data_IF_289666712020
#
_entry.id   IF_289666712020
#
_cell.length_a   1.000
_cell.length_b   1.000
_cell.length_c   1.000
_cell.angle_alpha   90.00
_cell.angle_beta   90.00
_cell.angle_gamma   90.00
#
_symmetry.space_group_name_H-M   'P 1'
#
loop_
_entity.id
_entity.type
_entity.pdbx_description
1 polymer ?
#
# COMPACT_ATOMS: atom_id res chain seq x y z
N UNK A 1 -14.88 -8.74 -7.11
CA UNK A 1 -14.80 -10.11 -8.27
C UNK A 1 -15.94 -10.51 -9.11
N UNK A 2 -16.68 -10.75 -8.28
CA UNK A 2 -18.11 -12.03 -9.63
C UNK A 2 -18.03 -11.27 -10.50
N UNK A 3 -18.23 -9.74 -10.82
CA UNK A 3 -18.47 -9.49 -12.29
C UNK A 3 -17.47 -8.72 -12.93
N UNK A 4 -16.22 -9.24 -12.55
CA UNK A 4 -14.83 -8.02 -13.33
C UNK A 4 -14.23 -9.03 -13.87
N UNK A 5 -13.49 -8.35 -14.44
CA UNK A 5 -12.24 -9.45 -15.90
C UNK A 5 -11.23 -9.49 -14.95
N UNK A 6 -11.10 -10.37 -13.53
CA UNK A 6 -10.28 -10.59 -12.93
C UNK A 6 -9.69 -11.50 -12.82
N UNK A 7 -8.15 -12.03 -12.62
CA UNK A 7 -7.88 -13.60 -13.32
C UNK A 7 -6.35 -13.75 -12.27
N UNK A 8 -5.99 -12.52 -11.94
CA UNK A 8 -4.62 -12.69 -11.36
C UNK A 8 -4.59 -11.43 -10.03
N UNK A 9 -4.19 -11.94 -8.90
CA UNK A 9 -4.15 -11.00 -7.74
C UNK A 9 -2.31 -11.17 -7.76
N UNK A 10 -2.30 -9.45 -7.18
CA UNK A 10 -1.24 -9.20 -6.88
C UNK A 10 -1.56 -9.31 -5.23
N UNK A 11 -0.66 -9.67 -4.61
CA UNK A 11 -0.83 -9.30 -2.83
C UNK A 11 0.48 -8.79 -2.71
N UNK A 12 0.70 -8.04 -1.95
CA UNK A 12 1.47 -6.99 -1.38
C UNK A 12 1.50 -6.95 0.08
N UNK A 13 2.47 -6.65 0.97
CA UNK A 13 2.98 -6.53 2.15
C UNK A 13 3.96 -5.64 1.99
N UNK A 14 4.13 -4.42 2.80
CA UNK A 14 4.93 -3.58 3.11
C UNK A 14 5.70 -4.05 4.39
N UNK A 15 6.83 -3.92 4.28
CA UNK A 15 7.81 -4.30 5.28
C UNK A 15 8.13 -3.10 6.35
N UNK A 16 8.16 -3.14 7.78
CA UNK A 16 8.19 -2.23 8.26
C UNK A 16 7.44 -0.77 8.02
N UNK A 17 6.14 -0.29 7.48
CA UNK A 17 5.82 0.48 6.49
C UNK A 17 5.35 1.72 7.63
N UNK A 18 5.30 1.71 8.76
CA UNK A 18 5.29 2.94 9.86
C UNK A 18 6.57 3.29 10.34
N UNK A 19 7.30 2.47 10.16
CA UNK A 19 8.91 2.87 10.49
C UNK A 19 9.44 3.38 9.53
N UNK A 20 8.86 3.38 8.31
CA UNK A 20 9.98 3.91 6.97
C UNK A 20 8.81 5.31 6.24
N UNK A 21 8.21 5.52 7.21
CA UNK A 21 7.48 6.75 6.27
C UNK A 21 8.58 8.01 6.66
N UNK A 22 8.81 8.01 5.18
CA UNK A 22 9.20 9.73 4.85
C UNK A 22 9.12 10.85 5.16
N UNK A 23 9.44 11.47 6.24
CA UNK A 23 8.84 12.80 6.96
C UNK A 23 9.01 14.10 5.99
N UNK A 24 10.09 14.15 4.90
CA UNK A 24 9.91 15.52 3.53
C UNK A 24 8.98 15.13 2.80
N UNK A 25 8.84 13.89 2.61
CA UNK A 25 8.09 13.13 1.41
C UNK A 25 6.53 13.45 2.05
N UNK A 26 6.13 13.34 3.44
CA UNK A 26 5.13 13.41 3.63
C UNK A 26 4.92 14.57 4.05
N UNK A 27 5.10 15.66 4.26
CA UNK A 27 5.89 17.44 4.30
C UNK A 27 4.78 17.99 2.94
N UNK A 28 5.64 17.11 2.06
CA UNK A 28 5.44 17.82 0.50
C UNK A 28 4.63 17.18 0.15
N UNK A 29 3.48 16.19 0.57
CA UNK A 29 1.99 15.95 -0.30
C UNK A 29 1.14 16.48 0.87
N UNK A 30 1.46 17.24 1.91
CA UNK A 30 0.35 17.48 2.80
C UNK A 30 0.43 19.36 2.04
N UNK A 31 1.51 19.82 1.56
CA UNK A 31 1.87 21.15 1.05
C UNK A 31 0.48 20.93 -0.09
N UNK A 32 0.47 20.01 -0.51
CA UNK A 32 -0.31 20.24 -1.90
C UNK A 32 -1.95 20.35 -1.04
N UNK A 33 -2.30 20.35 -0.09
CA UNK A 33 -4.07 20.02 0.07
C UNK A 33 -4.42 21.68 1.11
N UNK A 34 -2.62 21.37 1.98
CA UNK A 34 -3.10 22.08 3.06
C UNK A 34 -1.76 23.71 2.70
N UNK A 35 -2.84 24.45 3.01
CA UNK A 35 -1.98 26.08 2.63
C UNK A 35 -1.65 26.79 3.80
N UNK A 36 -2.41 26.37 4.76
CA UNK A 36 -1.78 27.26 6.77
C UNK A 36 -0.44 25.65 7.04
N UNK A 37 0.57 26.80 7.09
CA UNK A 37 1.59 27.08 7.10
C UNK A 37 1.70 26.57 8.83
N UNK A 38 0.72 27.19 9.74
CA UNK A 38 0.84 26.83 10.90
C UNK A 38 0.64 25.33 11.51
N UNK A 39 -0.34 24.94 11.01
CA UNK A 39 -1.21 23.92 10.98
C UNK A 39 0.00 22.57 10.38
N UNK A 40 0.38 22.57 9.19
CA UNK A 40 1.66 22.09 8.81
C UNK A 40 3.00 21.99 10.13
N UNK A 41 3.38 22.91 10.47
CA UNK A 41 4.00 23.26 11.68
C UNK A 41 3.79 22.56 12.72
N UNK A 42 2.79 22.46 13.10
CA UNK A 42 1.87 21.47 14.29
C UNK A 42 2.25 19.79 14.06
N UNK A 43 1.74 19.62 12.13
CA UNK A 43 2.29 17.85 11.85
C UNK A 43 3.80 17.84 11.77
N UNK A 44 4.49 18.44 11.34
CA UNK A 44 6.12 18.58 11.52
C UNK A 44 6.25 18.06 12.99
N UNK A 45 6.26 18.97 13.89
CA UNK A 45 6.44 19.13 15.33
C UNK A 45 5.96 17.52 15.42
N UNK A 46 4.59 16.96 15.51
CA UNK A 46 3.96 15.76 15.80
C UNK A 46 4.98 14.47 15.28
N UNK A 47 5.50 14.76 14.04
CA UNK A 47 6.56 13.61 13.11
C UNK A 47 7.64 13.25 14.01
N UNK A 48 8.41 14.72 14.99
CA UNK A 48 9.44 14.95 15.30
C UNK A 48 9.60 14.64 16.71
N UNK A 49 8.07 14.53 17.31
CA UNK A 49 7.87 14.57 18.79
C UNK A 49 9.06 13.16 20.17
N UNK A 50 9.00 12.15 18.47
CA UNK A 50 9.89 10.68 19.09
C UNK A 50 8.93 9.97 20.21
N UNK A 51 9.30 8.72 20.41
CA UNK A 51 9.09 7.86 21.74
C UNK A 51 9.50 7.78 22.35
N UNK A 52 8.74 7.40 23.68
CA UNK A 52 9.10 7.20 24.64
C UNK A 52 8.89 5.69 24.75
N UNK A 53 10.45 4.75 24.87
CA UNK A 53 10.33 3.47 24.82
C UNK A 53 11.35 3.14 25.99
N UNK A 54 10.62 2.37 27.24
CA UNK A 54 10.88 2.02 28.37
C UNK A 54 11.57 3.17 29.56
N UNK A 55 11.10 3.97 29.15
CA UNK A 55 11.44 5.50 29.84
C UNK A 55 12.52 6.39 29.57
N UNK A 56 13.15 5.72 28.15
CA UNK A 56 13.77 6.68 26.98
C UNK A 56 13.29 7.14 26.30
N UNK A 57 13.61 8.36 25.89
CA UNK A 57 13.07 9.22 25.11
C UNK A 57 13.91 8.77 23.51
N UNK A 58 13.05 8.35 22.60
CA UNK A 58 14.57 8.37 21.07
C UNK A 58 13.21 9.08 20.26
N UNK A 59 14.16 10.18 19.32
CA UNK A 59 14.13 11.13 18.54
C UNK A 59 13.94 9.92 17.28
N UNK A 60 12.39 10.43 16.32
CA UNK A 60 12.11 9.98 15.45
C UNK A 60 12.61 10.77 13.91
N UNK A 61 13.71 10.35 13.12
CA UNK A 61 13.65 10.98 12.08
C UNK A 61 13.29 10.43 11.03
N UNK A 62 13.02 9.31 11.21
CA UNK A 62 11.93 8.12 9.97
C UNK A 62 10.83 7.95 11.17
N UNK A 63 9.94 7.55 10.14
CA UNK A 63 9.05 6.92 10.36
C UNK A 63 7.45 7.71 10.96
N UNK A 64 6.64 6.76 11.57
CA UNK A 64 5.39 7.75 12.52
C UNK A 64 5.42 6.95 13.39
N UNK A 65 5.17 7.96 14.93
CA UNK A 65 5.42 7.17 16.05
C UNK A 65 4.21 6.31 16.17
N UNK A 66 4.54 5.18 17.18
CA UNK A 66 3.82 3.74 17.05
C UNK A 66 3.16 4.01 18.03
N UNK A 67 1.56 3.72 17.95
CA UNK A 67 0.72 4.50 18.75
C UNK A 67 0.57 6.24 19.09
N UNK A 68 0.33 6.98 18.22
CA UNK A 68 0.58 8.04 18.00
C UNK A 68 -0.76 8.24 17.03
N UNK A 69 -1.59 9.47 17.75
CA UNK A 69 -3.18 9.35 17.43
C UNK A 69 -3.37 9.84 15.70
N UNK A 70 -2.38 10.49 15.29
CA UNK A 70 -2.08 10.79 13.63
C UNK A 70 -1.18 10.19 12.92
N UNK A 71 -0.72 9.13 13.08
CA UNK A 71 0.08 7.97 12.59
C UNK A 71 -0.41 7.69 11.24
N UNK A 72 -1.77 6.61 12.04
CA UNK A 72 -2.99 6.22 10.75
C UNK A 72 -3.54 6.96 9.76
N UNK A 73 -3.67 8.41 9.96
CA UNK A 73 -3.74 9.24 9.05
C UNK A 73 -2.63 9.51 8.21
N UNK A 74 -1.72 10.15 8.54
CA UNK A 74 -0.68 10.46 7.95
C UNK A 74 0.11 8.70 7.06
N UNK A 75 0.38 7.92 7.57
CA UNK A 75 0.38 6.66 6.90
C UNK A 75 -0.63 6.63 5.68
N UNK A 76 -1.91 6.80 5.74
CA UNK A 76 -2.85 6.72 5.06
C UNK A 76 -2.75 7.47 3.24
N UNK A 77 -2.66 9.10 3.92
CA UNK A 77 -2.08 10.21 3.26
C UNK A 77 -1.02 9.85 2.61
N UNK A 78 0.54 9.29 2.85
CA UNK A 78 1.19 9.02 2.25
C UNK A 78 1.22 7.68 1.33
N UNK A 79 0.38 6.64 1.25
CA UNK A 79 0.27 5.97 0.50
C UNK A 79 -1.09 6.35 -0.71
N UNK A 80 -1.56 6.90 -0.13
CA UNK A 80 -2.34 7.84 -1.11
C UNK A 80 -1.83 8.27 -2.22
N UNK A 81 -0.41 9.50 -1.93
CA UNK A 81 0.42 9.65 -2.85
C UNK A 81 1.31 8.87 -3.25
N UNK A 82 1.94 7.96 -2.96
CA UNK A 82 2.89 7.01 -3.50
C UNK A 82 2.16 5.91 -3.75
N UNK A 83 1.21 5.33 -4.23
CA UNK A 83 0.19 4.35 -4.34
C UNK A 83 -0.76 4.76 -5.50
N UNK A 84 -1.86 4.94 -3.84
CA UNK A 84 -2.85 4.92 -5.07
C UNK A 84 -3.23 6.28 -5.84
N UNK A 85 -2.77 7.16 -6.02
CA UNK A 85 -3.14 7.95 -7.39
C UNK A 85 -1.71 7.78 -8.06
N UNK A 86 -1.08 6.99 -8.20
CA UNK A 86 0.26 6.08 -8.96
C UNK A 86 -0.36 5.73 -10.11
N UNK A 87 -1.05 4.92 -8.97
CA UNK A 87 -1.87 2.84 -9.96
C UNK A 87 -2.74 4.05 -10.94
N UNK A 88 -3.47 4.31 -10.44
CA UNK A 88 -4.93 5.11 -10.61
C UNK A 88 -4.20 6.04 -12.26
N UNK A 89 -3.37 7.07 -11.90
CA UNK A 89 -3.11 8.32 -12.75
C UNK A 89 -2.54 7.55 -13.99
N UNK A 90 -1.40 6.95 -13.82
CA UNK A 90 -0.05 6.04 -14.01
C UNK A 90 -0.30 5.11 -14.69
N UNK A 91 -0.43 3.93 -13.90
CA UNK A 91 -0.01 2.66 -14.67
C UNK A 91 -1.07 1.84 -14.99
N UNK A 92 -2.81 2.28 -14.69
CA UNK A 92 -3.78 1.49 -15.07
C UNK A 92 -3.74 2.09 -17.07
N UNK A 93 -3.17 3.71 -16.84
CA UNK A 93 -2.94 4.01 -18.42
C UNK A 93 -2.33 3.02 -19.72
N UNK A 94 -1.41 2.13 -18.78
CA UNK A 94 -0.35 1.62 -19.65
C UNK A 94 -0.60 -0.41 -19.64
N UNK A 95 -1.93 -0.61 -19.33
CA UNK A 95 -1.94 -1.84 -18.95
C UNK A 95 -3.03 -2.60 -20.04
N UNK A 96 -3.06 -3.78 -20.18
CA UNK A 96 -4.28 -4.17 -21.59
C UNK A 96 -5.14 -4.20 -20.81
N UNK A 97 -5.36 -4.44 -20.12
CA UNK A 97 -6.89 -4.93 -19.41
C UNK A 97 -7.07 -4.33 -17.74
N UNK A 98 -8.00 -4.99 -17.72
CA UNK A 98 -8.95 -4.34 -16.00
C UNK A 98 -7.92 -4.16 -14.90
N UNK A 99 -8.00 -3.37 -14.17
CA UNK A 99 -6.77 -3.72 -12.86
C UNK A 99 -7.57 -2.65 -11.75
N UNK A 100 -7.25 -3.46 -10.58
CA UNK A 100 -8.19 -2.37 -9.13
C UNK A 100 -7.38 -3.03 -7.92
N UNK A 101 -7.42 -1.50 -7.46
CA UNK A 101 -6.72 -1.80 -6.10
C UNK A 101 -7.79 -2.10 -4.99
N UNK A 102 -7.39 -2.87 -3.84
CA UNK A 102 -8.10 -2.54 -2.70
C UNK A 102 -6.99 -3.02 -1.19
N UNK A 103 -7.26 -1.75 -0.57
CA UNK A 103 -6.34 -1.43 0.62
C UNK A 103 -6.74 -0.88 1.57
N UNK A 104 -6.25 -1.75 2.50
CA UNK A 104 -6.59 -1.16 3.58
C UNK A 104 -5.23 -0.86 4.44
N UNK A 105 -5.10 0.23 5.36
CA UNK A 105 -3.86 0.84 5.64
C UNK A 105 -2.73 0.06 4.46
N UNK A 106 -1.63 -0.42 4.90
CA UNK A 106 -0.32 -0.88 4.41
C UNK A 106 -0.61 -2.46 3.73
N UNK A 107 -1.79 -3.42 4.49
CA UNK A 107 -2.49 -4.21 3.47
C UNK A 107 -2.80 -3.89 2.13
N UNK A 108 -2.30 -5.06 1.44
CA UNK A 108 -3.16 -3.99 -0.32
C UNK A 108 -3.14 -5.20 -1.36
N UNK A 109 -4.40 -5.24 -1.82
CA UNK A 109 -4.29 -6.17 -3.72
C UNK A 109 -4.35 -5.52 -4.57
N UNK A 110 -4.08 -5.69 -5.84
CA UNK A 110 -3.83 -5.26 -6.84
C UNK A 110 -4.62 -6.65 -7.82
N UNK A 111 -5.63 -6.31 -7.93
CA UNK A 111 -6.17 -7.40 -8.95
C UNK A 111 -6.15 -6.72 -10.26
N UNK A 112 -5.66 -7.56 -11.21
CA UNK A 112 -5.67 -7.49 -12.66
C UNK A 112 -6.28 -8.71 -13.64
N UNK A 113 -6.40 -8.53 -14.58
CA UNK A 113 -6.60 -9.15 -15.77
C UNK A 113 -6.27 -10.17 -16.61
N UNK A 114 -4.83 -9.76 -17.03
CA UNK A 114 -3.92 -10.34 -17.51
C UNK A 114 -2.85 -10.42 -16.44
N UNK A 115 -1.64 -11.88 -16.99
CA UNK A 115 -0.62 -12.19 -16.39
C UNK A 115 0.70 -11.18 -16.39
N UNK A 116 0.54 -10.91 -17.48
CA UNK A 116 1.63 -9.79 -18.13
C UNK A 116 1.57 -8.83 -17.64
N UNK A 117 -0.05 -8.26 -17.54
CA UNK A 117 0.05 -7.16 -16.61
C UNK A 117 0.50 -7.01 -15.00
N UNK A 118 0.44 -7.98 -14.54
CA UNK A 118 0.31 -8.67 -12.96
C UNK A 118 1.90 -8.44 -13.01
N UNK A 119 3.04 -9.18 -13.97
CA UNK A 119 4.49 -9.01 -13.64
C UNK A 119 5.05 -7.65 -14.45
N UNK A 120 4.00 -6.60 -14.77
CA UNK A 120 4.65 -5.57 -15.03
C UNK A 120 4.17 -4.45 -13.99
N UNK A 121 3.27 -4.52 -12.88
CA UNK A 121 2.67 -3.93 -12.11
C UNK A 121 4.05 -4.04 -11.32
N UNK A 122 3.96 -5.37 -10.51
CA UNK A 122 5.24 -5.89 -9.14
C UNK A 122 6.16 -5.29 -9.65
N UNK A 123 6.98 -5.34 -11.03
CA UNK A 123 8.22 -4.82 -11.67
C UNK A 123 8.01 -3.33 -11.33
N UNK A 124 6.97 -2.57 -11.67
CA UNK A 124 7.20 -1.29 -11.24
C UNK A 124 6.64 -1.05 -9.90
N UNK A 125 5.87 -1.73 -8.99
CA UNK A 125 5.63 -1.02 -7.53
C UNK A 125 6.91 -1.46 -6.83
N UNK A 126 7.80 -2.08 -7.13
CA UNK A 126 9.05 -2.34 -6.45
C UNK A 126 9.72 -1.03 -6.45
N UNK A 127 9.81 -0.71 -7.99
CA UNK A 127 10.69 0.49 -7.80
C UNK A 127 9.98 1.93 -7.56
N UNK A 128 8.61 1.31 -7.28
CA UNK A 128 8.10 2.64 -6.69
C UNK A 128 7.96 3.05 -5.29
N UNK A 129 8.05 1.64 -4.50
CA UNK A 129 8.10 1.46 -3.02
C UNK A 129 9.53 2.18 -2.81
N UNK A 130 10.73 1.99 -3.30
CA UNK A 130 12.17 2.17 -3.10
C UNK A 130 12.04 4.05 -3.41
N UNK A 131 11.81 4.60 -4.35
CA UNK A 131 11.31 5.49 -4.46
C UNK A 131 11.10 6.59 -3.48
N UNK A 132 10.19 6.16 -2.60
CA UNK A 132 9.59 6.53 -1.27
C UNK A 132 10.48 6.05 -0.50
N UNK A 133 11.26 5.22 0.09
CA UNK A 133 11.82 4.54 0.77
C UNK A 133 11.60 3.69 1.55
N UNK A 134 10.26 2.78 0.71
CA UNK A 134 9.60 1.52 1.74
C UNK A 134 10.21 0.58 0.95
N UNK A 135 9.92 -0.62 1.11
CA UNK A 135 10.37 -1.64 0.57
C UNK A 135 9.27 -3.12 0.79
N UNK A 136 9.15 -3.63 -0.54
CA UNK A 136 8.04 -4.82 -0.06
C UNK A 136 8.80 -6.06 0.31
N UNK A 137 7.60 -6.69 1.05
CA UNK A 137 8.31 -8.23 1.55
C UNK A 137 8.22 -8.98 0.39
N UNK A 138 9.61 -9.54 0.28
CA UNK A 138 9.65 -10.61 -0.84
C UNK A 138 9.11 -11.69 -0.51
N UNK A 139 9.11 -12.40 0.51
CA UNK A 139 8.56 -12.98 1.10
C UNK A 139 6.90 -13.49 1.36
N UNK A 140 6.68 -12.66 1.34
CA UNK A 140 4.96 -12.44 1.47
C UNK A 140 4.65 -11.64 -0.02
N UNK A 141 5.03 -11.49 -0.70
CA UNK A 141 4.38 -10.90 -1.78
C UNK A 141 4.75 -11.45 -2.94
N UNK A 142 3.34 -11.81 -3.96
CA UNK A 142 3.31 -12.90 -4.98
C UNK A 142 2.18 -12.54 -5.79
N UNK A 143 2.24 -13.05 -6.37
CA UNK A 143 1.20 -13.32 -8.13
C UNK A 143 0.67 -14.66 -7.73
N UNK A 144 -0.97 -14.19 -7.76
CA UNK A 144 -1.49 -15.51 -7.69
C UNK A 144 -2.72 -15.90 -8.49
N UNK A 145 -2.66 -16.60 -9.57
CA UNK A 145 -3.99 -16.55 -10.71
C UNK A 145 -5.03 -17.19 -9.56
N UNK A 146 -6.19 -16.31 -9.82
CA UNK A 146 -7.62 -16.03 -9.14
C UNK A 146 -8.24 -15.48 -9.59
N UNK A 147 -9.60 -16.59 -9.99
CA UNK A 147 -10.46 -15.37 -10.61
C UNK A 147 -11.90 -16.63 -11.41
N UNK A 148 -13.03 -16.39 -11.56
CA UNK A 148 -13.92 -17.19 -12.17
C UNK A 148 -13.56 -18.00 -12.87
N UNK A 149 -12.80 -18.29 -13.76
CA UNK A 149 -12.23 -19.33 -14.35
C UNK A 149 -10.93 -19.95 -14.07
N UNK A 150 -10.35 -19.55 -13.31
CA UNK A 150 -9.05 -20.18 -12.55
C UNK A 150 -9.18 -21.56 -12.18
N UNK A 151 -8.53 -22.77 -12.26
CA UNK A 151 -8.77 -23.77 -11.80
C UNK A 151 -7.30 -24.27 -10.58
N UNK A 152 -6.88 -23.11 -10.66
CA UNK A 152 -6.17 -22.92 -9.20
C UNK A 152 -6.93 -22.78 -8.08
N UNK A 153 -5.74 -23.82 -6.69
CA UNK A 153 -6.66 -23.84 -5.72
C UNK A 153 -5.31 -22.86 -4.00
N UNK A 154 -4.89 -22.08 -5.24
CA UNK A 154 -4.54 -20.70 -4.62
C UNK A 154 -5.56 -20.09 -3.32
N UNK A 155 -4.97 -19.56 -2.28
CA UNK A 155 -5.70 -18.91 -1.39
C UNK A 155 -5.25 -17.63 -1.38
N UNK A 156 -5.47 -16.53 -0.65
CA UNK A 156 -4.93 -15.79 -0.04
C UNK A 156 -5.67 -15.09 0.89
N UNK A 157 -5.03 -14.23 2.22
CA UNK A 157 -5.47 -13.83 3.14
C UNK A 157 -5.58 -12.55 3.23
N UNK A 158 -6.60 -11.50 3.69
CA UNK A 158 -7.10 -10.47 3.13
C UNK A 158 -7.86 -9.81 4.18
N UNK A 159 -7.47 -8.91 5.82
CA UNK A 159 -8.01 -8.64 6.34
C UNK A 159 -8.92 -9.88 7.50
N UNK A 160 -8.25 -10.68 7.43
CA UNK A 160 -8.38 -12.08 8.32
C UNK A 160 -9.18 -12.84 7.76
N UNK A 161 -9.87 -12.97 6.50
CA UNK A 161 -10.63 -13.67 5.91
C UNK A 161 -9.84 -14.26 4.94
N UNK A 162 -9.82 -15.54 4.65
CA UNK A 162 -9.21 -16.55 3.71
C UNK A 162 -9.80 -16.35 2.23
N UNK A 163 -9.38 -15.90 1.39
CA UNK A 163 -10.21 -15.94 -0.08
C UNK A 163 -9.78 -17.67 -1.14
N UNK A 164 -10.81 -18.44 -1.45
CA UNK A 164 -10.65 -19.16 -2.12
C UNK A 164 -11.35 -19.30 -3.65
N UNK A 165 -11.24 -19.81 -4.66
CA UNK A 165 -11.97 -19.92 -5.52
C UNK A 165 -12.63 -21.49 -5.34
N UNK A 166 -14.07 -21.33 -5.46
CA UNK A 166 -14.88 -22.28 -5.37
C UNK A 166 -16.10 -22.44 -6.09
N UNK A 167 -16.46 -23.65 -6.70
CA UNK A 167 -17.84 -24.14 -7.42
C UNK A 167 -18.97 -24.23 -7.03
N UNK A 168 -19.81 -23.47 -6.99
CA UNK A 168 -21.29 -23.29 -6.18
C UNK A 168 -21.87 -25.06 -6.87
N UNK A 169 -22.23 -26.17 -6.06
CA UNK A 169 -23.24 -26.95 -6.10
C UNK A 169 -24.19 -26.15 -6.68
N UNK A 170 -25.05 -26.18 -8.01
CA UNK A 170 -26.50 -26.18 -8.20
C UNK A 170 -27.37 -27.36 -7.98
#
# INVERSE_FOLDING_TARGET
IMYKKVNYILDCDIKGFFDNVNHEWIMKFLRNDIADPNYLRYIARMLKSGVMIEGKYEETSVGTPQGGLISPILANVYLHYVLDLWLEKCIKKQLYGEAYLVRFADDFLIMLQYERDAQRVYEAIIKRMELFGLELSKEKTRILPFGRYSVSRETFDFLGFTHYNSKTRK
#
